data_IF_353854005375
#
_entry.id   IF_353854005375
#
_cell.length_a   1.000
_cell.length_b   1.000
_cell.length_c   1.000
_cell.angle_alpha   90.00
_cell.angle_beta   90.00
_cell.angle_gamma   90.00
#
_symmetry.space_group_name_H-M   'P 1'
#
loop_
_entity.id
_entity.type
_entity.pdbx_description
1 polymer ?
#
# COMPACT_ATOMS: atom_id res chain seq x y z
N UNK A 1 -17.44 17.94 -36.03
CA UNK A 1 -16.74 18.12 -35.53
C UNK A 1 -17.10 18.92 -34.44
N UNK A 2 -17.44 18.71 -33.05
CA UNK A 2 -17.85 19.09 -31.99
C UNK A 2 -16.16 20.25 -31.27
N UNK A 3 -16.51 21.15 -31.81
CA UNK A 3 -15.48 22.02 -31.05
C UNK A 3 -15.61 22.08 -29.42
N UNK A 4 -14.65 21.45 -28.98
CA UNK A 4 -14.62 21.21 -27.42
C UNK A 4 -14.25 22.69 -26.97
N UNK A 5 -15.07 23.35 -26.04
CA UNK A 5 -14.28 24.71 -25.79
C UNK A 5 -14.04 24.13 -24.18
N UNK A 6 -12.74 24.81 -24.01
CA UNK A 6 -11.91 25.11 -22.32
C UNK A 6 -12.52 26.31 -22.25
N UNK A 7 -12.95 26.35 -20.39
CA UNK A 7 -13.21 27.01 -19.99
C UNK A 7 -12.32 27.06 -18.84
N UNK A 8 -11.97 28.12 -18.37
CA UNK A 8 -10.80 28.31 -16.91
C UNK A 8 -11.72 28.80 -16.39
N UNK A 9 -11.61 28.37 -15.50
CA UNK A 9 -11.75 28.88 -13.76
C UNK A 9 -10.41 28.78 -12.41
N UNK A 10 -10.37 30.17 -12.00
CA UNK A 10 -9.39 30.39 -11.42
C UNK A 10 -9.90 30.88 -9.83
N UNK A 11 -9.24 31.22 -8.96
CA UNK A 11 -9.48 31.43 -7.51
C UNK A 11 -9.02 32.84 -6.69
N UNK A 12 -9.51 33.65 -7.85
CA UNK A 12 -10.00 35.33 -8.03
C UNK A 12 -10.81 35.41 -6.73
N UNK A 13 -11.87 34.71 -6.38
CA UNK A 13 -12.56 35.02 -5.19
C UNK A 13 -12.34 34.61 -3.97
N UNK A 14 -10.97 34.07 -3.86
CA UNK A 14 -10.55 33.51 -2.83
C UNK A 14 -9.35 34.56 -2.42
N UNK A 15 -9.23 35.62 -3.27
CA UNK A 15 -7.94 36.70 -2.88
C UNK A 15 -8.44 37.43 -1.58
N UNK A 16 -9.59 37.80 -1.36
CA UNK A 16 -10.50 38.90 -0.37
C UNK A 16 -10.64 37.78 1.16
N UNK A 17 -10.15 37.01 0.85
CA UNK A 17 -10.44 35.58 2.00
C UNK A 17 -8.56 34.77 2.56
N UNK A 18 -7.57 35.35 2.02
CA UNK A 18 -6.22 34.89 2.30
C UNK A 18 -6.39 35.09 3.53
N UNK A 19 -6.84 35.84 4.89
CA UNK A 19 -6.80 35.73 5.89
C UNK A 19 -7.57 34.34 6.63
N UNK A 20 -8.37 34.56 6.14
CA UNK A 20 -9.56 33.11 6.92
C UNK A 20 -8.62 31.90 6.54
N UNK A 21 -8.40 32.09 5.06
CA UNK A 21 -7.48 30.20 4.78
C UNK A 21 -6.06 30.19 5.52
N UNK A 22 -5.64 30.96 5.83
CA UNK A 22 -4.10 31.01 6.36
C UNK A 22 -4.68 30.45 8.18
N UNK A 23 -5.61 31.81 8.79
CA UNK A 23 -5.64 30.99 9.67
C UNK A 23 -6.57 29.62 9.95
N UNK A 24 -7.31 28.88 8.91
CA UNK A 24 -7.49 27.58 8.99
C UNK A 24 -6.55 26.99 8.71
N UNK A 25 -5.64 27.27 8.58
CA UNK A 25 -4.34 26.09 8.07
C UNK A 25 -4.04 26.30 7.16
N UNK A 26 -4.42 26.81 6.08
CA UNK A 26 -4.29 26.73 4.53
C UNK A 26 -2.91 27.32 4.73
N UNK A 27 -1.46 26.65 3.84
CA UNK A 27 -0.38 27.27 3.37
C UNK A 27 -0.58 28.18 2.25
N UNK A 28 -0.49 29.40 2.20
CA UNK A 28 0.08 30.24 1.36
C UNK A 28 1.59 31.38 1.74
N UNK A 29 2.28 31.51 0.13
CA UNK A 29 3.36 32.22 0.81
C UNK A 29 3.00 33.40 1.02
N UNK A 30 4.31 34.33 1.78
CA UNK A 30 3.94 35.55 2.63
C UNK A 30 3.91 36.28 1.50
N UNK A 31 2.72 37.71 1.20
CA UNK A 31 2.36 38.69 0.48
C UNK A 31 1.79 38.24 -0.83
N UNK A 32 1.68 36.91 -1.03
CA UNK A 32 0.56 36.12 -2.39
C UNK A 32 -0.61 35.81 -1.93
N UNK A 33 -1.16 36.26 -2.91
CA UNK A 33 -3.03 35.96 -2.81
C UNK A 33 -3.21 34.23 -3.55
N UNK A 34 -3.99 34.00 -2.90
CA UNK A 34 -4.76 32.56 -3.31
C UNK A 34 -4.44 32.33 -4.83
N UNK A 35 -5.28 33.07 -5.45
CA UNK A 35 -5.25 33.35 -6.65
C UNK A 35 -4.10 33.01 -7.41
N UNK A 36 -2.67 33.41 -6.78
CA UNK A 36 -1.47 33.35 -7.35
C UNK A 36 -0.66 31.99 -7.62
N UNK A 37 -1.25 31.97 -5.67
CA UNK A 37 -0.40 30.83 -4.89
C UNK A 37 -0.87 29.70 -4.65
N UNK A 38 -1.96 29.50 -5.11
CA UNK A 38 -2.70 27.92 -5.31
C UNK A 38 -2.26 27.28 -7.04
N UNK A 39 -1.85 25.73 -6.55
CA UNK A 39 -1.16 24.91 -7.10
C UNK A 39 -2.02 23.08 -7.53
N UNK A 40 -2.83 23.62 -8.31
CA UNK A 40 -3.85 22.15 -8.28
C UNK A 40 -2.38 21.45 -8.89
N UNK A 41 -3.00 20.14 -8.33
CA UNK A 41 -1.99 19.13 -8.92
C UNK A 41 -2.80 17.93 -9.10
N UNK A 42 -4.26 17.54 -8.52
CA UNK A 42 -4.70 16.34 -8.65
C UNK A 42 -6.31 16.51 -8.76
N UNK A 43 -7.15 15.85 -9.45
CA UNK A 43 -8.52 15.88 -9.54
C UNK A 43 -9.49 14.47 -9.24
N UNK A 44 -10.81 14.69 -8.07
CA UNK A 44 -11.12 13.42 -8.35
C UNK A 44 -12.63 14.20 -8.16
N UNK A 45 -13.62 13.37 -8.99
CA UNK A 45 -15.35 13.72 -9.47
C UNK A 45 -15.92 12.82 -8.47
N UNK A 46 -16.90 13.19 -7.83
CA UNK A 46 -18.25 13.10 -7.24
C UNK A 46 -18.55 12.34 -8.43
N UNK A 47 -19.43 10.75 -7.93
CA UNK A 47 -20.16 9.93 -8.56
C UNK A 47 -21.19 10.51 -9.15
N UNK A 48 -22.14 11.43 -8.85
CA UNK A 48 -23.38 11.96 -9.67
C UNK A 48 -22.66 13.43 -10.47
N UNK A 49 -21.28 13.60 -10.51
CA UNK A 49 -20.47 14.35 -11.36
C UNK A 49 -21.03 16.36 -11.18
N UNK A 50 -21.45 16.16 -10.00
CA UNK A 50 -21.93 17.98 -9.50
C UNK A 50 -20.49 18.61 -9.10
N UNK A 51 -20.06 17.47 -8.20
CA UNK A 51 -18.50 18.48 -7.55
C UNK A 51 -17.11 17.43 -8.25
N UNK A 52 -16.07 18.39 -8.18
CA UNK A 52 -14.95 18.18 -8.48
C UNK A 52 -14.64 18.71 -6.90
N UNK A 53 -13.24 17.38 -6.72
CA UNK A 53 -12.12 17.66 -5.91
C UNK A 53 -11.17 18.25 -6.26
N UNK A 54 -10.64 18.95 -5.69
CA UNK A 54 -8.99 19.22 -5.90
C UNK A 54 -7.74 19.29 -5.16
N UNK A 55 -6.81 18.65 -5.53
CA UNK A 55 -5.61 18.65 -4.39
C UNK A 55 -4.94 20.01 -4.53
N UNK A 56 -4.21 20.46 -3.29
CA UNK A 56 -3.68 21.78 -3.59
C UNK A 56 -2.95 20.95 -2.41
N UNK A 57 -1.84 20.37 -2.82
CA UNK A 57 -0.81 20.31 -1.98
C UNK A 57 0.21 20.92 -1.21
N UNK A 58 0.96 21.79 -1.96
CA UNK A 58 1.42 22.46 -1.76
C UNK A 58 1.18 23.89 -0.26
N UNK A 59 -0.31 23.65 -0.73
CA UNK A 59 -1.04 24.61 0.40
C UNK A 59 -1.98 23.66 1.30
N UNK A 60 -1.18 22.75 1.15
CA UNK A 60 -1.94 21.07 2.02
C UNK A 60 -3.34 21.88 2.62
N UNK A 61 -4.28 21.77 1.04
CA UNK A 61 -5.56 22.14 0.99
C UNK A 61 -6.39 21.34 0.25
N UNK A 62 -7.76 21.56 0.09
CA UNK A 62 -8.46 20.22 -0.90
C UNK A 62 -9.18 21.71 -1.19
N UNK A 63 -9.62 21.90 -2.61
CA UNK A 63 -10.43 23.11 -2.92
C UNK A 63 -11.61 21.78 -3.91
N UNK A 64 -12.52 22.99 -3.62
CA UNK A 64 -14.13 22.29 -4.42
C UNK A 64 -14.68 23.02 -5.53
N UNK A 65 -14.78 22.59 -6.51
CA UNK A 65 -15.15 22.75 -7.99
C UNK A 65 -17.25 22.63 -7.97
N UNK A 66 -17.77 23.44 -8.00
CA UNK A 66 -19.46 23.31 -8.45
C UNK A 66 -18.83 22.93 -10.08
N UNK A 67 -19.18 21.73 -10.68
CA UNK A 67 -19.11 21.41 -12.08
C UNK A 67 -20.14 22.06 -13.09
N UNK A 68 -20.99 22.13 -12.66
CA UNK A 68 -22.45 23.10 -13.17
C UNK A 68 -22.31 24.39 -13.51
N UNK A 69 -21.88 25.18 -12.22
CA UNK A 69 -21.20 27.00 -12.28
C UNK A 69 -19.96 27.02 -13.02
N UNK A 70 -19.20 25.70 -12.58
CA UNK A 70 -17.76 26.05 -13.26
C UNK A 70 -17.43 26.84 -12.47
N UNK A 71 -17.07 27.04 -10.76
CA UNK A 71 -17.06 28.10 -9.94
C UNK A 71 -16.09 27.19 -8.68
N UNK A 72 -15.50 27.62 -8.12
CA UNK A 72 -14.78 27.11 -6.93
C UNK A 72 -15.58 27.69 -5.42
N UNK A 73 -16.06 26.68 -5.40
CA UNK A 73 -16.95 27.28 -3.83
C UNK A 73 -16.48 27.07 -2.57
N UNK A 74 -15.70 26.39 -2.20
CA UNK A 74 -15.01 26.11 -1.16
C UNK A 74 -13.31 25.91 -1.61
N UNK A 75 -12.11 25.97 -0.51
CA UNK A 75 -11.23 25.47 -0.01
C UNK A 75 -11.03 24.78 1.72
N UNK A 76 -10.76 24.41 1.75
CA UNK A 76 -10.31 23.74 3.38
C UNK A 76 -9.37 22.99 3.44
N UNK A 77 -8.78 23.39 4.73
CA UNK A 77 -7.20 23.13 5.33
C UNK A 77 -7.25 21.43 5.58
N UNK A 78 -6.03 21.12 5.54
CA UNK A 78 -6.51 19.40 5.93
C UNK A 78 -5.87 19.24 7.31
N UNK A 79 -5.84 20.23 8.09
CA UNK A 79 -4.88 20.24 9.08
C UNK A 79 -3.34 19.65 9.31
N UNK A 80 -2.87 19.42 10.52
CA UNK A 80 -1.67 18.93 10.39
C UNK A 80 -1.47 17.39 11.18
N UNK A 81 -0.88 16.25 10.94
CA UNK A 81 -0.01 15.41 11.42
C UNK A 81 0.39 15.35 12.69
N UNK A 82 0.00 15.27 14.23
CA UNK A 82 0.67 15.05 14.99
C UNK A 82 1.79 14.30 15.92
N UNK A 83 3.31 14.42 15.58
CA UNK A 83 4.06 13.06 15.65
C UNK A 83 4.50 13.44 17.66
N UNK A 84 3.73 13.71 18.15
CA UNK A 84 3.96 13.46 19.56
C UNK A 84 2.80 12.19 19.97
N UNK A 85 1.78 12.31 19.06
CA UNK A 85 1.07 10.70 19.33
C UNK A 85 1.39 9.94 19.16
N UNK A 86 1.24 8.74 20.20
CA UNK A 86 1.29 7.22 19.83
C UNK A 86 0.78 6.84 18.25
N UNK A 87 1.39 6.34 17.60
CA UNK A 87 0.99 5.53 16.16
C UNK A 87 1.55 6.71 14.91
N UNK A 88 1.69 7.89 15.35
CA UNK A 88 2.40 8.73 14.34
C UNK A 88 3.94 8.83 14.51
N UNK A 89 4.58 7.94 15.18
CA UNK A 89 6.25 8.07 14.71
C UNK A 89 6.70 7.95 13.32
N UNK A 90 7.66 8.46 13.47
CA UNK A 90 8.98 8.84 12.01
C UNK A 90 9.86 8.60 12.09
N UNK A 91 10.09 8.23 11.15
CA UNK A 91 12.14 7.58 10.88
C UNK A 91 13.22 8.57 10.73
N UNK A 92 13.00 9.83 11.14
CA UNK A 92 14.14 10.85 10.75
C UNK A 92 15.28 10.29 10.64
N UNK A 93 15.70 9.88 11.81
CA UNK A 93 17.32 9.42 12.29
C UNK A 93 17.50 7.50 11.81
N UNK A 94 16.55 6.97 11.13
CA UNK A 94 16.11 5.38 11.39
C UNK A 94 16.03 4.70 12.22
N UNK A 95 15.24 5.39 13.30
CA UNK A 95 14.04 4.74 13.98
C UNK A 95 12.70 5.48 14.28
N UNK A 96 11.90 4.04 14.63
CA UNK A 96 10.73 4.96 15.13
C UNK A 96 10.51 6.17 16.34
N UNK A 97 10.66 7.35 16.51
CA UNK A 97 10.29 8.17 17.21
C UNK A 97 9.16 9.10 17.47
N UNK A 98 8.62 9.36 18.40
CA UNK A 98 7.69 10.63 18.67
C UNK A 98 8.36 11.99 19.05
N UNK A 99 7.63 12.99 18.78
CA UNK A 99 8.66 14.27 18.71
C UNK A 99 7.51 15.36 19.48
N UNK A 100 7.32 16.49 20.66
CA UNK A 100 6.50 17.18 21.18
C UNK A 100 6.13 18.42 20.27
N UNK A 101 6.63 18.69 19.73
CA UNK A 101 6.86 19.80 18.84
C UNK A 101 6.74 19.96 17.42
N UNK A 102 6.55 18.67 17.14
CA UNK A 102 7.09 18.25 15.15
C UNK A 102 5.72 17.75 14.79
N UNK A 103 5.00 18.58 13.73
CA UNK A 103 4.46 18.37 12.48
C UNK A 103 4.49 17.71 11.48
N UNK A 104 3.46 17.10 10.49
CA UNK A 104 3.43 17.39 9.32
C UNK A 104 2.27 17.92 8.56
N UNK A 105 2.91 18.53 7.65
CA UNK A 105 1.65 18.84 6.37
C UNK A 105 1.46 17.43 6.06
N UNK A 106 -0.19 17.62 5.59
CA UNK A 106 -0.42 16.64 4.71
C UNK A 106 0.05 16.23 3.50
N UNK A 107 -0.03 17.08 2.69
CA UNK A 107 0.41 17.73 1.18
C UNK A 107 -0.12 16.33 0.43
N UNK A 108 -1.50 16.30 -0.09
CA UNK A 108 -2.03 16.08 -0.98
C UNK A 108 -1.63 15.89 -2.36
N UNK A 109 -1.20 14.53 -2.74
CA UNK A 109 -0.64 14.80 -3.81
C UNK A 109 -1.80 13.85 -4.54
N UNK A 110 -1.91 12.37 -4.89
CA UNK A 110 -3.10 11.57 -5.22
C UNK A 110 -4.19 11.99 -4.97
N UNK A 111 -5.31 12.00 -5.02
CA UNK A 111 -6.66 11.87 -4.30
C UNK A 111 -7.73 10.76 -5.50
N UNK A 112 -8.54 10.37 -4.28
CA UNK A 112 -9.51 9.61 -4.70
C UNK A 112 -11.02 9.64 -3.82
N UNK A 113 -11.70 9.28 -4.05
CA UNK A 113 -13.02 9.21 -4.00
C UNK A 113 -13.60 8.17 -3.47
N UNK A 114 -14.47 8.27 -2.23
CA UNK A 114 -15.10 6.48 -2.27
C UNK A 114 -16.65 7.38 -1.14
N UNK A 115 -17.52 6.76 -1.81
CA UNK A 115 -18.86 7.58 -1.29
C UNK A 115 -19.53 6.24 -0.52
N UNK A 116 -19.89 6.16 0.72
CA UNK A 116 -20.63 5.58 1.12
C UNK A 116 -21.37 5.53 2.02
N UNK A 117 -22.81 4.88 2.30
CA UNK A 117 -24.36 5.44 2.82
C UNK A 117 -24.18 6.74 3.07
N UNK A 118 -24.25 7.41 1.63
CA UNK A 118 -24.49 8.97 1.74
C UNK A 118 -23.63 10.01 2.07
N UNK A 119 -22.54 9.59 2.84
CA UNK A 119 -21.13 10.35 3.09
C UNK A 119 -20.09 10.58 1.99
N UNK A 120 -19.78 11.14 1.53
CA UNK A 120 -17.89 11.24 0.70
C UNK A 120 -17.00 11.51 1.47
N UNK A 121 -16.35 10.72 1.30
CA UNK A 121 -14.36 10.47 1.74
C UNK A 121 -13.62 10.93 0.30
N UNK A 122 -12.79 11.50 1.12
CA UNK A 122 -11.40 11.90 -0.21
C UNK A 122 -10.46 11.86 0.52
N UNK A 123 -9.82 10.60 -0.05
CA UNK A 123 -8.34 10.03 0.16
C UNK A 123 -7.50 10.44 -0.51
N UNK A 124 -6.38 10.53 0.15
CA UNK A 124 -4.89 11.85 -0.16
C UNK A 124 -3.78 11.17 -0.06
N UNK A 125 -3.20 11.02 -0.75
CA UNK A 125 -1.40 10.41 -0.84
C UNK A 125 -0.95 11.48 -0.22
N UNK A 126 -0.23 10.93 1.40
CA UNK A 126 -0.05 12.33 1.92
C UNK A 126 1.74 12.23 1.82
N UNK A 127 2.31 12.56 0.56
CA UNK A 127 3.44 12.39 -0.03
C UNK A 127 4.50 13.56 0.76
N UNK A 128 4.23 14.72 0.58
CA UNK A 128 4.35 15.82 -0.26
C UNK A 128 5.81 16.27 -0.05
N UNK A 129 6.76 16.70 -1.11
CA UNK A 129 7.74 18.08 -1.24
C UNK A 129 7.81 19.03 -0.27
N UNK A 130 8.21 19.60 -0.34
CA UNK A 130 8.52 21.80 -0.24
C UNK A 130 8.20 21.82 -1.90
N UNK A 131 7.57 23.83 -1.55
CA UNK A 131 7.24 24.21 -2.99
C UNK A 131 8.80 24.07 -4.07
N UNK A 132 8.70 23.61 -5.04
CA UNK A 132 10.23 24.11 -5.94
C UNK A 132 9.68 25.14 -7.12
N UNK A 133 9.94 26.13 -6.81
CA UNK A 133 9.76 27.14 -8.04
C UNK A 133 11.25 27.49 -8.71
N UNK A 134 11.24 28.12 -9.54
CA UNK A 134 12.84 28.95 -10.23
C UNK A 134 12.41 30.30 -9.28
N UNK A 135 14.07 30.25 -9.31
CA UNK A 135 14.58 31.23 -8.20
C UNK A 135 14.19 32.60 -9.17
N UNK A 136 13.47 32.80 -10.45
CA UNK A 136 13.13 33.75 -11.44
C UNK A 136 11.58 33.94 -10.65
N UNK A 137 11.15 33.23 -10.50
CA UNK A 137 9.22 33.36 -10.11
C UNK A 137 9.46 33.79 -8.08
N UNK A 138 10.06 32.84 -7.65
CA UNK A 138 10.31 32.84 -6.01
C UNK A 138 11.32 32.55 -5.83
N UNK A 139 12.20 34.07 -5.43
CA UNK A 139 13.87 33.76 -5.04
C UNK A 139 14.34 33.26 -3.74
N UNK A 140 13.22 32.89 -2.80
CA UNK A 140 12.95 32.61 -1.58
C UNK A 140 13.12 31.15 -1.53
N UNK A 141 13.66 30.41 -0.36
CA UNK A 141 13.74 29.34 -0.02
C UNK A 141 12.72 28.70 0.91
N UNK A 142 11.44 27.79 0.60
CA UNK A 142 11.07 27.72 1.17
C UNK A 142 11.14 26.38 2.10
N UNK A 143 12.11 26.05 2.75
CA UNK A 143 12.38 25.18 3.81
C UNK A 143 13.49 26.03 4.55
N UNK A 144 13.36 25.78 6.09
CA UNK A 144 14.65 25.26 6.78
C UNK A 144 15.17 24.76 7.72
N UNK A 145 16.17 24.43 7.95
CA UNK A 145 17.23 23.05 8.64
C UNK A 145 17.29 23.66 10.29
N UNK A 146 15.99 23.00 11.40
CA UNK A 146 16.09 23.23 12.59
C UNK A 146 16.59 22.09 13.41
N UNK A 147 16.76 22.08 14.68
CA UNK A 147 17.30 20.67 15.99
C UNK A 147 16.21 21.23 16.52
N UNK A 148 15.43 19.30 16.60
CA UNK A 148 14.56 18.76 16.94
C UNK A 148 14.64 17.96 18.36
N UNK A 149 13.62 17.83 19.71
CA UNK A 149 14.02 16.69 20.34
C UNK A 149 13.19 16.14 20.35
N UNK A 150 13.52 14.43 20.32
CA UNK A 150 12.78 13.64 20.61
C UNK A 150 11.95 13.04 22.01
N UNK A 151 11.28 12.01 21.71
CA UNK A 151 10.54 11.87 23.29
C UNK A 151 11.54 11.09 24.14
N UNK A 152 12.55 10.87 24.14
CA UNK A 152 13.91 10.17 24.55
C UNK A 152 14.54 11.68 25.34
N UNK A 153 14.54 13.16 24.74
CA UNK A 153 15.54 14.17 24.97
C UNK A 153 17.01 14.14 23.84
N UNK A 154 16.98 13.13 22.93
CA UNK A 154 18.09 13.62 22.09
C UNK A 154 17.87 14.32 21.40
N UNK A 155 18.74 15.28 20.85
CA UNK A 155 18.60 16.24 19.60
C UNK A 155 18.68 15.35 18.00
N UNK A 156 17.97 15.90 17.19
CA UNK A 156 17.87 15.63 16.03
C UNK A 156 18.12 17.06 15.29
N UNK A 157 19.44 16.53 14.49
CA UNK A 157 20.20 17.96 13.98
C UNK A 157 19.56 18.04 12.60
N UNK A 158 19.37 19.19 11.51
CA UNK A 158 18.96 19.36 9.80
C UNK A 158 17.87 18.72 9.61
N UNK A 159 17.23 19.00 10.81
CA UNK A 159 16.10 18.51 10.12
C UNK A 159 15.06 19.36 9.00
N UNK A 160 14.68 19.19 7.91
CA UNK A 160 14.16 20.27 6.83
C UNK A 160 12.61 20.27 7.46
N UNK A 161 12.09 21.38 7.37
CA UNK A 161 10.81 21.83 7.92
C UNK A 161 10.25 23.19 6.63
N UNK A 162 9.03 23.27 6.79
CA UNK A 162 8.45 24.02 5.88
C UNK A 162 8.95 25.46 7.02
N UNK A 163 9.18 26.50 5.91
CA UNK A 163 9.86 27.93 6.55
C UNK A 163 8.77 28.85 6.77
N UNK A 164 8.64 29.09 7.88
CA UNK A 164 8.01 30.14 8.70
C UNK A 164 8.11 31.63 8.62
N UNK A 165 9.37 31.57 7.94
CA UNK A 165 9.83 32.85 7.65
C UNK A 165 8.77 33.80 6.37
N UNK A 166 8.76 32.45 5.03
CA UNK A 166 8.62 33.09 3.97
C UNK A 166 6.65 32.25 3.65
N UNK A 167 6.27 31.62 4.61
CA UNK A 167 4.94 31.18 4.83
C UNK A 167 3.68 31.15 5.97
N UNK A 168 3.08 31.18 5.46
CA UNK A 168 1.47 31.91 6.24
C UNK A 168 1.14 30.48 6.21
N UNK A 169 0.03 30.38 7.69
CA UNK A 169 -0.53 29.37 7.80
C UNK A 169 0.15 28.32 8.86
N UNK A 170 1.11 28.25 9.06
CA UNK A 170 2.00 27.35 9.59
C UNK A 170 1.34 27.43 11.63
N UNK A 171 1.22 26.64 12.13
CA UNK A 171 0.96 26.98 13.64
C UNK A 171 2.14 27.52 14.41
N UNK A 172 1.88 28.28 14.93
CA UNK A 172 2.65 28.73 16.31
C UNK A 172 3.55 27.65 17.09
N UNK A 173 4.94 28.36 16.97
CA UNK A 173 5.99 27.33 18.21
C UNK A 173 6.19 25.78 17.64
N UNK A 174 5.44 25.36 16.57
CA UNK A 174 5.53 24.32 15.85
C UNK A 174 6.63 24.15 14.95
N UNK A 175 7.42 22.94 14.65
CA UNK A 175 8.09 22.49 12.98
C UNK A 175 6.99 21.78 12.61
N UNK A 176 7.24 21.95 11.24
CA UNK A 176 6.61 21.56 10.54
C UNK A 176 7.28 20.88 8.87
N UNK A 177 7.23 19.36 9.34
CA UNK A 177 7.65 18.60 7.42
C UNK A 177 6.92 18.95 6.95
N UNK A 178 7.06 19.05 5.42
CA UNK A 178 6.30 18.55 4.36
C UNK A 178 6.16 17.12 4.17
N UNK A 179 4.78 16.63 3.66
CA UNK A 179 4.78 15.61 3.81
C UNK A 179 4.21 14.87 5.45
N UNK A 180 3.06 14.15 4.67
CA UNK A 180 2.65 12.99 6.15
C UNK A 180 3.17 12.09 6.32
N UNK A 181 3.93 11.33 5.25
CA UNK A 181 4.08 9.75 5.37
C UNK A 181 3.23 8.78 5.57
N UNK A 182 1.93 9.47 4.87
CA UNK A 182 0.67 8.10 4.91
C UNK A 182 -0.24 8.41 3.78
N UNK A 183 -1.54 7.97 4.12
CA UNK A 183 -2.56 8.34 3.42
C UNK A 183 -3.70 8.54 4.34
N UNK A 184 -4.56 9.20 4.10
CA UNK A 184 -5.55 9.91 4.82
C UNK A 184 -6.75 9.95 4.06
N UNK A 185 -8.32 9.76 5.07
CA UNK A 185 -9.17 9.88 4.18
C UNK A 185 -9.89 10.91 4.93
N UNK A 186 -10.47 12.04 4.64
CA UNK A 186 -11.18 13.17 4.25
C UNK A 186 -13.02 12.85 4.08
N UNK A 187 -13.81 13.00 5.61
CA UNK A 187 -14.99 13.00 5.06
C UNK A 187 -15.53 14.66 5.13
N UNK A 188 -16.04 14.71 3.82
CA UNK A 188 -16.72 15.74 3.51
C UNK A 188 -17.99 16.14 4.33
N UNK A 189 -18.22 16.89 5.35
CA UNK A 189 -19.28 17.52 5.90
C UNK A 189 -20.08 18.88 5.44
N UNK A 190 -21.12 18.49 5.97
CA UNK A 190 -22.32 20.22 5.49
C UNK A 190 -21.39 21.47 6.26
N UNK A 191 -20.49 21.35 7.29
CA UNK A 191 -19.94 22.51 7.88
C UNK A 191 -18.40 22.39 7.35
N UNK A 192 -17.97 21.30 6.47
CA UNK A 192 -16.15 21.56 6.11
C UNK A 192 -16.26 20.07 5.61
N UNK A 193 -14.98 19.98 6.41
CA UNK A 193 -13.73 19.16 6.11
C UNK A 193 -13.25 18.65 7.35
N UNK A 194 -13.56 17.24 7.47
CA UNK A 194 -12.87 16.48 8.28
C UNK A 194 -12.24 15.09 8.62
N UNK A 195 -10.99 15.03 8.50
CA UNK A 195 -10.05 13.83 8.97
C UNK A 195 -10.94 12.95 9.59
N UNK A 196 -10.78 11.79 8.79
CA UNK A 196 -11.96 10.34 9.52
C UNK A 196 -11.08 9.71 9.75
N UNK A 197 -10.13 9.24 9.22
CA UNK A 197 -8.68 8.45 9.35
C UNK A 197 -7.36 8.46 8.71
N UNK A 198 -6.28 8.27 9.17
CA UNK A 198 -4.97 8.53 8.82
C UNK A 198 -4.19 7.15 9.07
N UNK A 199 -3.20 6.58 7.80
CA UNK A 199 -2.89 5.42 8.15
C UNK A 199 -1.56 5.22 9.22
N UNK A 200 -1.53 6.80 9.81
CA UNK A 200 -0.16 6.97 11.13
C UNK A 200 1.07 7.17 10.82
N UNK A 201 1.74 5.87 11.29
CA UNK A 201 3.13 5.32 11.11
C UNK A 201 3.17 4.12 9.86
N UNK A 202 1.79 3.61 9.75
CA UNK A 202 1.87 1.80 8.51
C UNK A 202 2.91 2.23 7.76
N UNK A 203 3.16 3.07 7.30
CA UNK A 203 4.28 3.07 5.94
C UNK A 203 5.23 2.90 6.63
N UNK A 204 5.88 3.86 7.10
CA UNK A 204 7.50 3.14 7.55
C UNK A 204 7.13 1.91 8.67
N UNK A 205 6.47 1.94 9.28
CA UNK A 205 6.32 0.56 10.01
C UNK A 205 6.44 -0.65 9.24
N UNK A 206 5.42 -0.77 8.24
CA UNK A 206 5.46 -2.19 7.48
C UNK A 206 6.70 -1.92 6.73
N UNK A 207 7.11 -1.27 5.67
CA UNK A 207 8.54 -1.07 4.87
C UNK A 207 9.57 -1.84 5.96
N UNK A 208 9.69 -0.86 7.08
CA UNK A 208 10.86 -1.16 8.02
C UNK A 208 10.88 -2.84 8.31
N UNK A 209 9.55 -3.44 8.60
CA UNK A 209 9.20 -4.86 8.82
C UNK A 209 9.58 -5.53 7.70
N UNK A 210 9.16 -5.64 6.66
CA UNK A 210 9.28 -5.96 5.31
C UNK A 210 10.74 -6.30 4.47
N UNK A 211 11.47 -4.84 4.40
CA UNK A 211 12.05 -4.48 4.35
C UNK A 211 13.58 -3.34 4.84
N UNK A 212 14.09 -4.22 6.22
CA UNK A 212 14.65 -2.98 6.87
C UNK A 212 15.99 -2.52 6.66
N UNK A 213 16.82 -3.25 5.41
CA UNK A 213 17.82 -2.72 5.31
C UNK A 213 17.64 -1.82 3.97
N UNK A 214 16.32 -1.51 3.56
CA UNK A 214 16.13 -0.72 2.50
C UNK A 214 14.24 0.13 2.44
N UNK A 215 14.00 -0.11 3.97
CA UNK A 215 12.72 0.90 4.29
C UNK A 215 12.74 2.61 3.73
N UNK A 216 14.25 2.98 3.82
CA UNK A 216 14.33 4.55 3.43
C UNK A 216 15.01 5.01 2.20
N UNK A 217 14.65 3.87 0.88
CA UNK A 217 15.04 3.77 -0.62
C UNK A 217 14.37 5.27 -1.10
N UNK A 218 15.33 5.60 -1.85
CA UNK A 218 15.37 6.92 -2.26
C UNK A 218 14.81 6.88 -3.96
N UNK A 219 14.14 7.35 -4.75
CA UNK A 219 14.72 7.69 -6.11
C UNK A 219 14.38 9.18 -6.10
N UNK A 220 14.83 10.44 -6.96
CA UNK A 220 14.93 11.60 -6.80
C UNK A 220 14.12 12.14 -7.21
N UNK A 221 12.77 11.41 -7.22
CA UNK A 221 11.71 11.65 -7.86
C UNK A 221 10.61 11.20 -6.73
N UNK A 222 9.12 12.50 -6.07
CA UNK A 222 8.53 12.35 -5.00
C UNK A 222 6.88 12.07 -5.29
N UNK A 223 6.40 11.06 -6.07
CA UNK A 223 4.98 10.90 -6.14
C UNK A 223 4.76 9.54 -5.01
N UNK A 224 3.44 9.71 -4.93
CA UNK A 224 2.28 9.12 -4.54
C UNK A 224 0.87 9.09 -4.84
N UNK A 225 0.63 8.10 -5.48
CA UNK A 225 -0.97 7.75 -5.98
C UNK A 225 -2.08 7.12 -5.25
N UNK A 226 -3.10 7.44 -5.28
CA UNK A 226 -4.20 6.15 -4.37
C UNK A 226 -5.23 6.09 -5.75
N UNK A 227 -5.87 5.27 -5.52
CA UNK A 227 -7.35 4.48 -5.96
C UNK A 227 -7.96 3.82 -4.95
N UNK A 228 -9.13 3.63 -5.38
CA UNK A 228 -10.15 2.85 -4.74
C UNK A 228 -10.90 2.44 -5.39
N UNK A 229 -11.26 0.85 -4.99
CA UNK A 229 -11.61 -0.23 -6.09
C UNK A 229 -12.60 -0.93 -5.45
N UNK A 230 -13.81 -1.44 -5.51
CA UNK A 230 -14.31 -2.63 -5.15
C UNK A 230 -14.35 -3.84 -5.68
N UNK A 231 -14.10 -4.66 -4.69
CA UNK A 231 -13.75 -6.23 -4.98
C UNK A 231 -14.94 -6.63 -3.92
N UNK A 232 -15.78 -7.42 -4.69
CA UNK A 232 -16.60 -8.34 -4.25
C UNK A 232 -17.57 -7.24 -3.29
N UNK A 233 -18.11 -7.67 -1.79
CA UNK A 233 -18.47 -6.62 -1.02
C UNK A 233 -17.47 -5.80 -0.11
N UNK A 234 -16.11 -6.12 -0.60
CA UNK A 234 -14.87 -5.40 0.23
C UNK A 234 -14.88 -3.76 -0.80
N UNK A 235 -14.36 -2.96 -0.17
CA UNK A 235 -13.57 -1.79 -0.47
C UNK A 235 -12.41 -1.55 -0.31
N UNK A 236 -11.30 -1.25 -1.15
CA UNK A 236 -9.73 -1.40 -0.71
C UNK A 236 -9.45 0.11 -1.50
N UNK A 237 -8.77 0.73 -0.54
CA UNK A 237 -7.72 1.93 -1.18
C UNK A 237 -6.39 0.73 -1.29
N UNK A 238 -5.34 1.93 -2.26
CA UNK A 238 -4.57 1.23 -2.41
C UNK A 238 -3.63 2.57 -3.22
N UNK A 239 -2.55 2.39 -2.27
CA UNK A 239 -1.59 3.53 -2.26
C UNK A 239 -0.57 2.91 -3.10
N UNK A 240 0.45 3.73 -4.12
CA UNK A 240 1.42 3.22 -4.44
C UNK A 240 2.57 4.29 -3.80
N UNK A 241 3.78 3.56 -3.99
CA UNK A 241 4.64 4.04 -3.19
C UNK A 241 5.62 4.19 -3.94
N UNK A 242 5.75 5.48 -4.42
CA UNK A 242 7.30 5.73 -5.58
C UNK A 242 8.54 5.37 -5.16
N UNK A 243 9.10 5.67 -3.99
CA UNK A 243 10.34 5.81 -3.07
C UNK A 243 10.54 3.64 -3.03
N UNK A 244 10.10 3.17 -1.85
CA UNK A 244 10.25 2.49 -1.71
C UNK A 244 10.41 1.04 -2.49
N UNK A 245 9.12 1.61 -3.80
CA UNK A 245 8.38 0.90 -4.47
C UNK A 245 7.13 0.00 -3.79
N UNK A 246 6.13 -0.33 -5.22
CA UNK A 246 5.09 -1.16 -4.59
C UNK A 246 3.87 -0.58 -4.20
N UNK A 247 3.05 -0.88 -3.44
CA UNK A 247 1.31 -0.75 -3.51
C UNK A 247 1.22 -1.47 -2.04
N UNK A 248 0.12 -0.53 -1.30
CA UNK A 248 -0.37 -0.72 -0.48
C UNK A 248 -1.54 -1.59 -0.74
N UNK A 249 -2.58 -1.85 -0.01
CA UNK A 249 -3.90 -2.31 0.08
C UNK A 249 -4.53 -2.35 1.56
N UNK A 250 -5.53 -1.52 1.43
CA UNK A 250 -5.64 -0.90 3.15
C UNK A 250 -7.69 -1.32 2.48
N UNK A 251 -8.49 -2.55 3.58
CA UNK A 251 -9.98 -2.39 3.46
C UNK A 251 -10.53 -1.33 4.05
N UNK A 252 -10.91 -0.69 3.87
CA UNK A 252 -11.50 0.87 3.61
C UNK A 252 -13.27 0.76 4.02
N UNK A 253 -13.95 -0.78 3.74
CA UNK A 253 -15.04 -0.55 3.81
C UNK A 253 -16.28 -0.56 4.86
N UNK A 254 -15.46 -0.38 5.79
CA UNK A 254 -15.64 0.18 7.39
C UNK A 254 -14.89 1.90 7.50
N UNK A 255 -15.35 2.90 6.70
CA UNK A 255 -14.47 4.11 7.40
C UNK A 255 -14.28 4.30 8.73
N UNK A 256 -14.90 3.43 9.41
CA UNK A 256 -14.17 4.13 10.86
C UNK A 256 -13.13 2.85 11.67
N UNK A 257 -13.18 1.69 10.37
CA UNK A 257 -12.00 0.79 11.23
C UNK A 257 -11.70 0.00 9.63
N UNK A 258 -10.29 1.03 9.34
CA UNK A 258 -9.71 0.86 8.05
C UNK A 258 -8.43 -0.18 8.94
N UNK A 259 -8.37 -1.77 7.90
CA UNK A 259 -7.22 -2.37 7.81
C UNK A 259 -6.47 -2.59 6.79
N UNK A 260 -5.13 -2.37 7.63
CA UNK A 260 -4.33 -3.06 6.21
C UNK A 260 -4.50 -4.49 5.79
N UNK A 261 -4.05 -4.57 4.36
CA UNK A 261 -4.73 -5.70 3.75
C UNK A 261 -3.21 -6.59 3.07
N UNK A 262 -2.50 -5.67 2.58
CA UNK A 262 -1.35 -6.55 2.31
C UNK A 262 -0.18 -5.00 1.31
N UNK A 263 0.79 -5.36 1.41
CA UNK A 263 1.92 -4.88 0.33
C UNK A 263 2.74 -5.65 -0.28
N UNK A 264 2.65 -5.00 -1.79
CA UNK A 264 3.55 -5.91 -2.93
C UNK A 264 4.00 -4.97 -3.40
N UNK A 265 5.26 -5.89 -3.52
CA UNK A 265 6.54 -5.01 -4.03
C UNK A 265 7.30 -5.69 -4.74
N UNK A 266 7.64 -5.50 -6.18
CA UNK A 266 8.31 -6.51 -7.13
C UNK A 266 9.69 -5.87 -7.42
N UNK A 267 10.11 -4.48 -6.61
CA UNK A 267 11.26 -3.84 -7.02
C UNK A 267 12.30 -4.85 -6.47
N UNK A 268 13.92 -4.83 -8.05
CA UNK A 268 14.67 -5.42 -7.37
C UNK A 268 15.97 -4.57 -6.74
N UNK A 269 16.21 -4.75 -5.33
CA UNK A 269 17.08 -3.99 -4.76
C UNK A 269 18.32 -4.65 -4.84
N UNK A 270 19.23 -5.74 -5.50
CA UNK A 270 20.38 -6.01 -6.29
C UNK A 270 20.81 -5.72 -7.38
N UNK A 271 19.80 -4.73 -8.24
CA UNK A 271 20.74 -4.83 -9.51
C UNK A 271 21.77 -3.44 -9.12
N UNK A 272 22.63 -2.99 -10.21
CA UNK A 272 23.67 -2.59 -9.92
C UNK A 272 23.49 -1.34 -9.85
N UNK A 273 22.26 -0.68 -9.71
CA UNK A 273 21.88 1.13 -9.72
C UNK A 273 20.62 0.90 -8.18
N UNK A 274 20.52 0.14 -7.82
CA UNK A 274 19.84 -0.37 -6.99
C UNK A 274 17.88 0.17 -7.75
N UNK A 275 18.02 -0.17 -8.97
CA UNK A 275 17.15 0.35 -9.92
C UNK A 275 16.70 -0.58 -10.53
N UNK A 276 15.69 -1.73 -10.19
CA UNK A 276 15.71 -2.59 -11.32
C UNK A 276 14.02 -3.36 -10.54
N UNK A 277 13.77 -3.95 -11.93
CA UNK A 277 12.57 -4.77 -11.31
C UNK A 277 11.22 -3.75 -11.74
N UNK A 278 10.14 -3.45 -11.23
CA UNK A 278 9.30 -2.44 -10.84
C UNK A 278 9.46 -1.58 -10.21
N UNK A 279 10.11 -0.33 -10.38
CA UNK A 279 10.37 0.78 -9.87
C UNK A 279 10.18 1.79 -10.10
N UNK A 280 9.40 3.10 -9.07
CA UNK A 280 8.71 3.87 -9.13
C UNK A 280 7.04 4.24 -9.49
N UNK A 281 6.74 3.05 -8.98
CA UNK A 281 4.99 3.33 -9.24
C UNK A 281 4.85 4.29 -8.98
N UNK A 282 3.99 5.24 -9.72
CA UNK A 282 3.33 6.51 -9.80
C UNK A 282 1.96 6.55 -10.39
N UNK A 283 1.51 6.14 -11.58
CA UNK A 283 0.32 6.19 -11.95
C UNK A 283 -0.53 4.83 -11.60
N UNK A 284 -1.65 5.03 -11.05
CA UNK A 284 -2.15 4.08 -10.50
C UNK A 284 -3.47 3.99 -11.20
N UNK A 285 -4.59 2.59 -11.51
CA UNK A 285 -5.70 2.01 -11.71
C UNK A 285 -6.15 1.14 -11.35
N UNK A 286 -7.25 1.06 -10.92
CA UNK A 286 -8.64 0.03 -10.79
C UNK A 286 -9.54 -0.69 -11.72
N UNK A 287 -9.31 -1.57 -12.22
CA UNK A 287 -10.15 -2.31 -13.35
C UNK A 287 -11.42 -3.16 -12.44
N UNK A 288 -12.62 -3.13 -12.46
CA UNK A 288 -13.35 -3.69 -11.83
C UNK A 288 -13.87 -5.03 -12.08
N UNK A 289 -13.64 -5.91 -11.85
CA UNK A 289 -13.87 -7.53 -12.29
C UNK A 289 -14.99 -7.61 -13.78
N UNK A 290 -16.50 -6.70 -13.72
CA UNK A 290 -17.43 -6.72 -14.40
C UNK A 290 -16.61 -6.11 -15.95
N UNK A 291 -15.33 -4.99 -15.97
CA UNK A 291 -14.56 -4.51 -16.90
C UNK A 291 -13.52 -5.68 -17.37
N UNK A 292 -13.08 -6.52 -16.42
CA UNK A 292 -11.64 -7.06 -16.62
C UNK A 292 -11.96 -8.44 -17.42
N UNK A 293 -10.72 -8.69 -18.32
CA UNK A 293 -10.86 -9.32 -19.47
C UNK A 293 -11.01 -11.07 -18.65
N UNK A 294 -10.16 -11.01 -17.29
CA UNK A 294 -10.22 -12.49 -16.41
C UNK A 294 -11.53 -12.72 -15.75
N UNK A 295 -12.20 -11.75 -15.06
CA UNK A 295 -13.56 -11.91 -14.83
C UNK A 295 -13.21 -11.49 -12.87
N UNK A 296 -12.01 -11.18 -13.09
CA UNK A 296 -11.08 -10.78 -11.76
C UNK A 296 -10.92 -9.12 -11.88
N UNK A 297 -11.34 -8.55 -10.69
CA UNK A 297 -10.85 -7.11 -10.33
C UNK A 297 -8.58 -7.19 -10.73
N UNK A 298 -8.57 -6.11 -11.58
CA UNK A 298 -7.31 -5.66 -11.54
C UNK A 298 -6.87 -4.37 -11.25
N UNK A 299 -5.38 -4.53 -10.52
CA UNK A 299 -4.77 -3.07 -10.57
C UNK A 299 -3.73 -3.21 -11.40
N UNK A 300 -3.75 -1.86 -12.38
CA UNK A 300 -2.74 -1.63 -12.56
C UNK A 300 -1.84 -0.26 -12.41
N UNK A 301 0.09 -0.37 -12.09
CA UNK A 301 0.55 0.40 -12.29
C UNK A 301 1.51 0.77 -13.25
N UNK A 302 1.74 2.17 -13.55
CA UNK A 302 2.81 2.33 -14.31
C UNK A 302 4.11 2.70 -13.59
N UNK A 303 5.02 2.21 -13.44
CA UNK A 303 6.40 2.45 -13.09
C UNK A 303 7.50 3.34 -14.26
N UNK A 304 7.26 4.96 -13.68
CA UNK A 304 7.91 5.38 -14.46
C UNK A 304 9.56 5.48 -14.62
N UNK A 305 10.33 5.09 -13.57
CA UNK A 305 11.59 4.72 -13.02
C UNK A 305 12.32 3.67 -14.54
N UNK A 306 11.49 2.64 -14.11
CA UNK A 306 11.82 1.26 -14.91
C UNK A 306 10.84 1.37 -16.47
N UNK A 307 10.19 2.28 -16.47
CA UNK A 307 9.30 1.81 -17.61
C UNK A 307 8.20 1.11 -17.56
N UNK A 308 7.95 0.04 -16.59
CA UNK A 308 7.30 -1.18 -16.76
C UNK A 308 5.92 -1.03 -16.47
N UNK A 309 5.04 -1.92 -16.25
CA UNK A 309 3.12 -1.76 -16.08
C UNK A 309 3.41 -3.30 -15.77
N UNK A 310 2.76 -2.77 -14.45
CA UNK A 310 1.99 -4.23 -13.38
C UNK A 310 0.97 -4.48 -13.60
N UNK A 311 0.15 -5.26 -13.75
CA UNK A 311 -1.17 -5.58 -13.74
C UNK A 311 -1.35 -6.87 -12.18
N UNK A 312 -1.92 -6.71 -11.72
CA UNK A 312 -2.46 -7.53 -10.80
C UNK A 312 -3.49 -7.95 -10.97
N UNK A 313 -4.26 -9.17 -10.68
CA UNK A 313 -5.49 -9.67 -10.52
C UNK A 313 -5.97 -9.62 -9.10
N UNK A 314 -6.48 -9.07 -8.54
CA UNK A 314 -7.09 -8.83 -7.28
C UNK A 314 -8.33 -10.10 -6.44
N UNK A 315 -8.12 -10.48 -5.52
CA UNK A 315 -8.70 -11.75 -5.23
C UNK A 315 -8.86 -11.13 -3.47
N UNK A 316 -9.86 -11.19 -2.93
CA UNK A 316 -10.57 -11.15 -1.84
C UNK A 316 -10.03 -12.46 -1.09
N UNK A 317 -9.54 -12.56 -0.65
CA UNK A 317 -9.19 -13.78 1.15
C UNK A 317 -10.92 -13.97 1.50
N UNK A 318 -11.29 -15.18 1.88
CA UNK A 318 -12.81 -15.72 1.74
C UNK A 318 -13.48 -15.15 2.95
N UNK A 319 -12.85 -13.74 4.25
CA UNK A 319 -13.36 -13.53 4.78
C UNK A 319 -13.29 -13.80 6.26
N UNK A 320 -13.73 -13.58 7.00
CA UNK A 320 -13.30 -14.23 8.69
C UNK A 320 -13.61 -16.12 9.01
N UNK A 321 -13.13 -16.63 8.75
CA UNK A 321 -13.19 -17.96 9.03
C UNK A 321 -13.01 -18.40 10.26
N UNK A 322 -12.82 -17.50 11.31
CA UNK A 322 -13.20 -18.54 12.93
C UNK A 322 -14.38 -19.64 12.91
N UNK A 323 -14.00 -20.14 13.44
CA UNK A 323 -14.16 -21.44 13.36
C UNK A 323 -14.84 -22.59 12.64
N UNK A 324 -14.31 -21.98 11.45
CA UNK A 324 -13.96 -22.87 10.20
C UNK A 324 -12.75 -23.97 10.35
N UNK A 325 -13.31 -25.16 9.81
CA UNK A 325 -12.31 -25.77 9.23
C UNK A 325 -11.91 -25.78 7.71
N UNK A 326 -10.74 -24.91 7.54
CA UNK A 326 -10.37 -25.36 5.86
C UNK A 326 -9.52 -26.65 5.47
N UNK A 327 -9.79 -27.22 4.18
CA UNK A 327 -8.59 -28.38 4.25
C UNK A 327 -8.01 -28.08 2.69
N UNK A 328 -7.25 -27.40 2.60
CA UNK A 328 -6.10 -27.54 1.81
C UNK A 328 -5.52 -28.96 1.42
N UNK A 329 -5.88 -29.42 -0.13
CA UNK A 329 -5.15 -30.68 -0.63
C UNK A 329 -4.71 -30.34 -2.05
N UNK A 330 -3.36 -31.30 -2.10
CA UNK A 330 -2.25 -31.41 -3.48
C UNK A 330 -2.46 -33.16 -3.30
N UNK A 331 -2.52 -33.34 -4.63
CA UNK A 331 -2.06 -34.76 -5.55
C UNK A 331 -1.42 -34.33 -6.41
N UNK A 332 -0.86 -35.63 -6.99
CA UNK A 332 0.51 -35.61 -8.17
C UNK A 332 1.09 -34.54 -8.59
N UNK A 333 1.25 -33.88 -7.55
CA UNK A 333 2.36 -32.69 -7.84
C UNK A 333 4.13 -32.97 -8.54
N UNK A 334 3.97 -34.46 -8.39
CA UNK A 334 4.80 -34.34 -9.70
C UNK A 334 6.56 -33.75 -9.41
N UNK A 335 7.08 -33.01 -8.10
CA UNK A 335 8.14 -32.24 -7.92
C UNK A 335 8.02 -30.88 -8.87
N UNK A 336 6.56 -30.69 -8.89
CA UNK A 336 5.86 -28.96 -9.21
C UNK A 336 6.31 -28.08 -8.52
N UNK A 337 7.18 -28.40 -7.34
CA UNK A 337 7.43 -27.45 -6.11
C UNK A 337 7.79 -25.71 -6.35
N UNK A 338 8.53 -25.81 -7.48
CA UNK A 338 8.84 -24.52 -7.93
C UNK A 338 7.84 -23.77 -8.48
N UNK A 339 7.21 -22.60 -8.51
CA UNK A 339 6.23 -21.31 -8.88
C UNK A 339 6.72 -21.41 -10.58
N UNK A 340 5.64 -21.58 -11.32
CA UNK A 340 6.17 -21.49 -12.78
C UNK A 340 4.69 -20.72 -13.18
N UNK A 341 4.65 -19.72 -13.71
CA UNK A 341 3.52 -18.88 -14.12
C UNK A 341 2.62 -19.50 -14.89
N UNK A 342 1.32 -18.88 -14.42
CA UNK A 342 0.19 -19.67 -15.31
C UNK A 342 0.06 -21.12 -15.49
N UNK A 343 0.71 -21.79 -14.63
CA UNK A 343 1.16 -23.34 -14.58
C UNK A 343 1.15 -23.82 -12.57
N UNK A 344 1.62 -23.32 -12.06
CA UNK A 344 2.13 -23.82 -10.78
C UNK A 344 2.21 -22.96 -9.78
N UNK A 345 1.57 -22.53 -8.52
CA UNK A 345 1.74 -21.59 -7.80
C UNK A 345 2.84 -22.36 -6.52
N UNK A 346 3.39 -23.55 -7.13
CA UNK A 346 4.66 -23.93 -6.39
C UNK A 346 4.40 -23.78 -4.81
N UNK A 347 5.14 -24.80 -4.01
CA UNK A 347 4.94 -25.01 -2.26
C UNK A 347 5.38 -23.79 -1.57
N UNK A 348 5.72 -22.84 -2.17
CA UNK A 348 5.69 -21.62 -1.40
C UNK A 348 4.43 -20.81 -1.60
N UNK A 349 3.53 -21.05 -2.67
CA UNK A 349 2.56 -20.44 -3.01
C UNK A 349 1.82 -21.05 -2.04
N UNK A 350 1.46 -22.76 -1.74
CA UNK A 350 0.75 -23.29 -0.95
C UNK A 350 1.14 -23.01 0.53
N UNK A 351 2.40 -22.78 1.00
CA UNK A 351 2.66 -21.94 1.99
C UNK A 351 1.82 -20.90 2.71
N UNK A 352 1.96 -20.14 1.52
CA UNK A 352 1.25 -19.18 1.70
C UNK A 352 -0.42 -18.96 1.80
N UNK A 353 -1.20 -19.45 0.92
CA UNK A 353 -2.40 -19.80 1.12
C UNK A 353 -3.19 -20.65 2.32
N UNK A 354 -1.81 -21.36 3.02
CA UNK A 354 -2.42 -21.29 4.43
C UNK A 354 -2.14 -20.65 5.33
N UNK A 355 -1.24 -19.75 5.45
CA UNK A 355 -0.68 -18.75 6.40
C UNK A 355 -2.15 -17.44 5.79
N UNK A 356 -2.66 -17.42 4.16
CA UNK A 356 -3.79 -16.06 4.67
C UNK A 356 -5.15 -17.03 5.25
N UNK A 357 -5.39 -18.58 5.10
CA UNK A 357 -6.18 -19.02 5.26
C UNK A 357 -6.62 -18.76 7.40
N UNK A 358 -5.56 -18.96 7.89
CA UNK A 358 -5.20 -19.39 8.94
C UNK A 358 -5.07 -17.20 9.88
N UNK A 359 -4.74 -16.22 8.83
CA UNK A 359 -4.77 -15.06 9.42
C UNK A 359 -6.22 -15.02 9.36
N UNK A 360 -7.15 -15.43 8.27
CA UNK A 360 -8.09 -15.05 7.73
C UNK A 360 -9.51 -16.04 9.77
N UNK A 361 -8.59 -16.68 10.51
CA UNK A 361 -9.18 -17.37 11.36
C UNK A 361 -9.63 -18.81 11.29
N UNK A 362 -9.45 -19.19 10.32
CA UNK A 362 -9.49 -21.22 10.00
C UNK A 362 -8.30 -21.58 10.63
N UNK A 363 -8.81 -22.55 11.22
CA UNK A 363 -8.43 -24.07 11.48
C UNK A 363 -8.20 -24.46 10.27
N UNK A 364 -6.21 -24.38 9.74
CA UNK A 364 -6.19 -25.01 8.72
C UNK A 364 -5.43 -26.91 8.61
N UNK A 365 -6.09 -27.92 7.76
CA UNK A 365 -5.56 -28.89 7.54
C UNK A 365 -4.59 -29.03 6.22
N UNK A 366 -3.20 -28.76 5.47
CA UNK A 366 -2.55 -28.87 4.48
C UNK A 366 -2.46 -30.83 4.56
N UNK A 367 -3.05 -31.63 3.40
CA UNK A 367 -2.92 -32.93 3.21
C UNK A 367 -2.74 -32.97 1.73
N UNK A 368 -1.86 -34.13 1.64
CA UNK A 368 -1.23 -34.57 0.00
C UNK A 368 -2.28 -36.23 0.04
N UNK A 369 -2.68 -36.40 -1.44
CA UNK A 369 -2.98 -37.75 -1.25
C UNK A 369 -1.76 -38.13 -2.51
N UNK A 370 -0.66 -38.21 -2.67
CA UNK A 370 0.46 -38.43 -3.20
C UNK A 370 0.69 -38.03 -4.22
N UNK A 371 1.99 -38.62 -4.78
CA UNK A 371 3.03 -38.79 -6.22
C UNK A 371 3.41 -37.17 -6.16
N UNK A 372 4.02 -36.99 -5.31
CA UNK A 372 4.69 -35.93 -4.93
C UNK A 372 6.21 -35.65 -5.02
N UNK A 373 6.87 -37.27 -5.33
CA UNK A 373 8.27 -37.67 -4.51
C UNK A 373 8.88 -37.43 -6.43
N UNK A 374 8.06 -37.82 -7.20
CA UNK A 374 9.04 -38.11 -8.73
C UNK A 374 8.42 -37.45 -9.78
N UNK A 375 9.08 -37.00 -10.61
CA UNK A 375 8.52 -36.26 -11.83
C UNK A 375 9.63 -34.77 -12.53
N UNK A 376 9.58 -34.03 -11.81
CA UNK A 376 10.45 -33.14 -12.09
C UNK A 376 11.97 -33.37 -11.55
N UNK A 377 13.07 -32.65 -12.30
CA UNK A 377 14.64 -33.47 -11.93
C UNK A 377 14.83 -32.65 -10.57
N UNK A 378 14.27 -31.98 -10.05
CA UNK A 378 14.89 -31.31 -8.71
C UNK A 378 14.27 -32.18 -7.81
N UNK A 379 13.63 -33.22 -7.87
CA UNK A 379 12.59 -34.12 -7.04
C UNK A 379 13.80 -35.46 -7.11
N UNK A 380 13.53 -35.79 -8.79
CA UNK A 380 14.25 -37.07 -8.79
C UNK A 380 15.63 -37.11 -8.48
N UNK A 381 16.72 -35.83 -8.79
CA UNK A 381 17.69 -35.77 -8.62
C UNK A 381 18.21 -36.14 -6.85
N UNK A 382 16.78 -35.94 -6.51
CA UNK A 382 17.37 -36.31 -5.11
C UNK A 382 16.73 -37.15 -4.40
N UNK A 383 16.25 -38.24 -5.22
CA UNK A 383 15.06 -38.92 -4.92
C UNK A 383 14.09 -39.22 -3.93
N UNK A 384 13.00 -37.84 -4.34
CA UNK A 384 12.39 -37.27 -3.27
C UNK A 384 12.38 -36.41 -2.01
N UNK A 385 13.66 -36.56 -1.70
CA UNK A 385 14.10 -35.39 -0.74
C UNK A 385 13.57 -33.76 -0.40
N UNK A 386 13.79 -33.01 -1.60
CA UNK A 386 13.41 -32.02 -1.88
C UNK A 386 12.01 -32.14 -1.42
N UNK A 387 11.31 -32.60 -2.42
CA UNK A 387 9.85 -32.16 -1.80
C UNK A 387 9.47 -32.71 -0.66
N UNK A 388 9.55 -33.64 0.35
CA UNK A 388 9.94 -33.73 1.57
C UNK A 388 10.06 -32.49 2.42
N UNK A 389 11.21 -31.74 1.93
CA UNK A 389 11.58 -30.72 2.55
C UNK A 389 10.90 -29.82 2.44
N UNK A 390 10.19 -29.25 1.14
CA UNK A 390 9.35 -28.40 0.60
C UNK A 390 7.98 -28.85 1.46
N UNK A 391 7.66 -29.84 1.32
CA UNK A 391 6.46 -29.94 2.45
C UNK A 391 6.57 -29.91 3.88
N UNK A 392 7.77 -29.55 4.35
CA UNK A 392 7.98 -29.91 5.83
C UNK A 392 7.87 -28.12 6.09
N UNK A 393 8.30 -27.30 4.90
CA UNK A 393 8.62 -25.79 5.21
C UNK A 393 7.32 -25.36 5.03
N UNK A 394 5.98 -25.92 4.04
CA UNK A 394 4.64 -25.57 3.69
C UNK A 394 3.86 -25.84 5.05
N UNK A 395 4.39 -26.71 6.00
CA UNK A 395 3.61 -27.16 6.92
C UNK A 395 2.43 -28.38 6.51
N UNK A 396 2.48 -28.96 5.59
CA UNK A 396 2.01 -30.49 5.36
C UNK A 396 1.60 -30.97 6.60
N UNK A 397 0.17 -31.27 6.74
CA UNK A 397 -0.43 -31.97 8.40
C UNK A 397 -0.26 -34.07 7.99
N UNK A 398 -0.65 -34.17 7.10
CA UNK A 398 -0.28 -35.92 6.58
C UNK A 398 -0.24 -35.98 4.98
N UNK A 399 0.28 -36.91 4.34
CA UNK A 399 0.03 -37.43 3.36
C UNK A 399 -0.01 -38.87 3.16
N UNK A 400 -0.67 -39.44 1.85
CA UNK A 400 -1.36 -40.76 1.60
C UNK A 400 0.13 -41.02 0.65
N UNK A 401 0.86 -41.94 0.40
CA UNK A 401 2.15 -42.12 -0.23
C UNK A 401 1.02 -43.05 -1.46
N UNK A 402 1.66 -42.48 -3.15
CA UNK A 402 0.81 -42.95 -4.25
C UNK A 402 1.81 -44.11 -4.88
N UNK A 403 1.58 -44.01 -5.84
CA UNK A 403 2.64 -45.29 -6.37
C UNK A 403 3.81 -44.83 -7.29
N UNK A 404 4.00 -43.83 -7.45
CA UNK A 404 5.18 -43.31 -7.59
C UNK A 404 5.99 -42.73 -5.81
N UNK A 405 5.35 -42.68 -4.84
CA UNK A 405 6.33 -43.28 -4.00
C UNK A 405 7.40 -44.74 -3.87
N UNK A 406 7.06 -45.22 -4.31
CA UNK A 406 8.01 -46.59 -4.22
C UNK A 406 9.19 -46.45 -5.46
N UNK A 407 8.91 -45.80 -6.75
CA UNK A 407 9.74 -45.39 -7.71
C UNK A 407 11.04 -46.04 -6.89
N UNK A 408 11.95 -45.15 -6.48
CA UNK A 408 13.41 -44.94 -5.76
C UNK A 408 13.36 -46.26 -4.96
N UNK A 409 12.59 -46.87 -4.67
CA UNK A 409 12.37 -48.10 -3.38
C UNK A 409 11.99 -47.80 -1.88
N UNK A 410 11.58 -49.15 -1.57
CA UNK A 410 11.01 -49.06 -0.31
C UNK A 410 11.68 -48.38 0.84
N UNK A 411 13.03 -48.97 1.00
CA UNK A 411 14.36 -48.06 2.23
C UNK A 411 14.34 -46.42 1.72
N UNK A 412 13.84 -46.53 0.37
CA UNK A 412 14.01 -44.65 0.17
C UNK A 412 12.90 -44.23 0.99
N UNK A 413 11.03 -44.73 0.98
CA UNK A 413 10.15 -44.03 1.06
C UNK A 413 10.42 -43.77 2.88
N UNK A 414 11.25 -44.80 3.39
CA UNK A 414 11.09 -45.32 5.06
C UNK A 414 11.85 -44.26 5.20
N UNK A 415 12.84 -43.93 4.50
CA UNK A 415 14.36 -42.99 4.90
C UNK A 415 13.21 -41.23 4.62
N UNK A 416 12.32 -41.12 3.82
CA UNK A 416 11.32 -40.01 3.63
C UNK A 416 10.46 -39.52 4.34
N UNK A 417 9.77 -40.87 4.76
CA UNK A 417 8.49 -40.56 5.88
C UNK A 417 9.64 -40.63 7.06
N UNK A 418 10.78 -41.09 7.47
CA UNK A 418 11.62 -40.21 8.69
C UNK A 418 11.84 -38.74 8.63
N UNK A 419 12.25 -38.65 7.53
CA UNK A 419 12.38 -37.10 7.11
C UNK A 419 11.25 -36.40 7.34
N UNK A 420 9.93 -36.87 7.22
CA UNK A 420 8.56 -35.64 7.06
C UNK A 420 8.44 -35.46 8.42
N UNK A 421 8.45 -34.38 8.64
CA UNK A 421 7.69 -33.67 9.90
C UNK A 421 6.38 -34.30 9.77
N UNK A 422 5.86 -34.76 9.00
CA UNK A 422 4.36 -35.63 9.38
C UNK A 422 4.02 -36.81 8.73
N UNK A 423 3.20 -37.32 8.94
CA UNK A 423 2.91 -38.86 9.15
C UNK A 423 2.30 -39.13 7.46
N UNK A 424 2.91 -40.28 7.47
CA UNK A 424 2.43 -40.99 5.86
C UNK A 424 1.17 -41.76 6.01
N UNK A 425 0.16 -42.31 6.10
CA UNK A 425 -0.48 -42.73 6.24
C UNK A 425 -1.05 -43.48 4.86
N UNK A 426 -1.62 -44.79 4.96
CA UNK A 426 -2.50 -45.79 4.20
C UNK A 426 -2.75 -46.83 4.66
N UNK A 427 -4.13 -46.72 4.51
CA UNK A 427 -5.12 -47.98 5.26
C UNK A 427 -5.34 -49.14 4.30
N UNK A 428 -4.25 -49.45 2.99
CA UNK A 428 -4.48 -50.72 2.25
C UNK A 428 -2.92 -51.21 1.89
N UNK A 429 -2.31 -50.52 1.91
CA UNK A 429 -0.53 -51.15 2.06
C UNK A 429 -0.03 -51.67 3.18
N UNK A 430 0.27 -53.24 3.24
CA UNK A 430 0.95 -53.78 4.37
C UNK A 430 1.81 -54.48 4.25
N UNK A 431 2.14 -54.47 5.14
CA UNK A 431 3.41 -55.81 5.70
C UNK A 431 3.26 -57.01 5.86
N UNK A 432 3.46 -57.82 4.67
CA UNK A 432 3.36 -59.03 4.25
C UNK A 432 4.13 -59.86 5.87
N UNK A 433 4.81 -59.95 6.52
CA UNK A 433 5.36 -60.31 7.65
C UNK A 433 4.31 -60.00 8.31
N UNK A 434 4.03 -59.17 9.08
CA UNK A 434 3.54 -58.33 10.28
C UNK A 434 2.01 -58.61 10.00
N UNK A 435 1.11 -58.28 8.99
CA UNK A 435 -0.09 -58.20 8.47
C UNK A 435 -0.58 -56.75 8.78
N UNK A 436 0.85 -56.03 9.41
CA UNK A 436 0.30 -54.66 9.98
C UNK A 436 0.24 -53.39 8.46
#
# INVERSE_FOLDING_TARGET
INCLTAKIVGFDSFDSKRNDLTVSGVLITKGQSPSFDFEPEYIAVSSDGSKAYIALQENNALAVLDIKSAAFTDVYALGFKDHSVKGNEIYIDGSAKTYKNLLSAYHPDGISIYENNGKTYILTANEGDAREWSPAVYPEDHEDKVTITDSEGNEVKKVVVIDCSTTDGLPEDKNVLAGGRSFSMFEMTDDGIKLAYDSGSDFEDLTMSFYPDRFNSSNDSLELDVTVGQIDDKVFAFVALERIGGVMAYDITNPAKVNFSNYINTRDFVAEDGIGGDSGPEGIAFVASAQSPTGNALLILGCEITGTMLVYELIVSPGDLTGKLVIIHTNDTHGGDVAVKGTSIGTAGIAQLVKDYEGAGAQVLLVSAGDAIQGDPLVNLSNGLNAIKFMNLAGYDLMVPGNHEYDFGYDNLLKLEETADFPFISANILDKATGE
#
